data_IF_531325272716
#
_entry.id   IF_531325272716
#
_cell.length_a   1.000
_cell.length_b   1.000
_cell.length_c   1.000
_cell.angle_alpha   90.00
_cell.angle_beta   90.00
_cell.angle_gamma   90.00
#
_symmetry.space_group_name_H-M   'P 1'
#
loop_
_entity.id
_entity.type
_entity.pdbx_description
1 polymer ?
#
# COMPACT_ATOMS: atom_id res chain seq x y z
N UNK A 1 -24.42 11.64 16.10
CA UNK A 1 -25.27 12.42 15.17
C UNK A 1 -26.92 11.86 15.26
N UNK A 2 -27.28 13.07 15.46
CA UNK A 2 -28.91 12.60 15.31
C UNK A 2 -29.34 12.08 13.58
N UNK A 3 -30.09 11.31 13.36
CA UNK A 3 -30.78 11.19 11.97
C UNK A 3 -32.11 11.25 12.25
N UNK A 4 -33.13 11.72 11.29
CA UNK A 4 -33.87 12.15 11.15
C UNK A 4 -35.49 10.88 11.51
N UNK A 5 -35.44 9.95 10.90
CA UNK A 5 -35.46 8.42 11.14
C UNK A 5 -34.93 7.03 10.78
N UNK A 6 -34.86 6.60 11.97
CA UNK A 6 -34.14 5.05 11.84
C UNK A 6 -35.03 3.66 11.03
N UNK A 7 -34.51 3.14 11.14
CA UNK A 7 -35.32 1.60 10.81
C UNK A 7 -34.54 0.62 10.89
N UNK A 8 -34.67 -0.79 11.89
CA UNK A 8 -34.44 -1.59 11.06
C UNK A 8 -34.50 -3.18 11.49
N UNK A 9 -34.25 -4.23 10.57
CA UNK A 9 -35.11 -5.24 10.20
C UNK A 9 -33.90 -6.72 10.70
N UNK A 10 -34.84 -7.58 10.42
CA UNK A 10 -33.80 -9.11 10.75
C UNK A 10 -33.19 -9.26 12.44
N UNK A 11 -33.72 -8.54 13.08
CA UNK A 11 -33.23 -8.62 14.47
C UNK A 11 -34.41 -9.58 14.66
N UNK A 12 -34.08 -11.02 15.97
CA UNK A 12 -34.70 -11.99 16.75
C UNK A 12 -35.38 -10.87 17.86
N UNK A 13 -36.81 -11.28 17.57
CA UNK A 13 -37.94 -10.90 18.40
C UNK A 13 -37.96 -11.19 20.15
N UNK A 14 -37.32 -10.15 20.82
CA UNK A 14 -37.78 -10.50 22.24
C UNK A 14 -37.88 -9.07 23.19
N UNK A 15 -37.78 -9.12 24.28
CA UNK A 15 -38.38 -7.79 24.93
C UNK A 15 -37.57 -6.60 24.67
N UNK A 16 -36.98 -6.65 24.73
CA UNK A 16 -35.43 -5.68 24.34
C UNK A 16 -35.17 -5.24 23.25
N UNK A 17 -35.54 -5.60 21.98
CA UNK A 17 -35.59 -5.90 20.61
C UNK A 17 -35.70 -3.93 20.41
N UNK A 18 -35.45 -3.60 19.14
CA UNK A 18 -35.62 -2.02 18.72
C UNK A 18 -36.66 -2.49 18.06
N UNK A 19 -37.69 -1.31 17.64
CA UNK A 19 -39.11 -1.15 17.26
C UNK A 19 -38.58 -1.54 15.61
N UNK A 20 -39.31 -2.40 15.04
CA UNK A 20 -39.61 -2.51 13.62
C UNK A 20 -40.07 -1.42 12.69
N UNK A 21 -40.92 -0.31 13.53
CA UNK A 21 -41.37 1.20 12.81
C UNK A 21 -40.18 1.93 12.91
N UNK A 22 -40.35 2.53 12.07
CA UNK A 22 -39.23 3.69 11.82
C UNK A 22 -39.39 4.78 13.34
N UNK A 23 -38.13 4.66 13.83
CA UNK A 23 -38.35 5.46 14.54
C UNK A 23 -37.58 7.42 14.44
N UNK A 24 -38.35 8.21 15.08
CA UNK A 24 -37.91 9.44 14.56
C UNK A 24 -36.96 9.96 15.55
N UNK A 25 -35.84 10.61 14.97
CA UNK A 25 -34.97 11.78 15.92
C UNK A 25 -33.88 10.64 16.64
N UNK A 26 -33.45 9.63 16.47
CA UNK A 26 -32.82 8.44 16.59
C UNK A 26 -31.22 9.04 17.00
N UNK A 27 -30.69 8.61 18.29
CA UNK A 27 -28.90 8.99 18.17
C UNK A 27 -27.89 7.90 17.51
N UNK A 28 -27.55 8.26 16.65
CA UNK A 28 -26.36 7.12 16.47
C UNK A 28 -24.91 7.88 16.25
N UNK A 29 -24.36 7.12 16.87
CA UNK A 29 -22.66 6.69 17.24
C UNK A 29 -21.86 5.80 16.37
N UNK A 30 -20.87 6.02 16.02
CA UNK A 30 -20.28 4.86 15.53
C UNK A 30 -18.86 4.88 16.36
N UNK A 31 -17.83 4.36 16.34
CA UNK A 31 -16.63 4.04 17.45
C UNK A 31 -15.91 2.95 16.70
N UNK A 32 -14.51 3.85 16.33
CA UNK A 32 -13.83 3.05 16.13
C UNK A 32 -12.90 1.73 17.16
N UNK A 33 -13.03 0.21 16.75
CA UNK A 33 -12.20 -0.42 17.74
C UNK A 33 -11.01 -0.78 17.14
N UNK A 34 -10.30 -0.54 18.22
CA UNK A 34 -8.66 -0.61 17.45
C UNK A 34 -8.18 -1.71 18.51
N UNK A 35 -7.01 -2.89 18.85
CA UNK A 35 -5.69 -3.37 19.50
C UNK A 35 -4.64 -2.81 19.43
N UNK A 36 -4.04 -2.78 20.71
CA UNK A 36 -3.04 -2.48 21.15
C UNK A 36 -1.43 -3.47 20.80
N UNK A 37 -1.06 -3.58 19.82
CA UNK A 37 -0.25 -4.53 19.53
C UNK A 37 0.97 -4.35 20.37
N UNK A 38 1.78 -4.89 21.44
CA UNK A 38 2.85 -4.22 21.65
C UNK A 38 4.31 -5.50 20.91
N UNK A 39 5.02 -4.24 20.12
CA UNK A 39 5.99 -4.34 19.53
C UNK A 39 7.73 -4.12 20.10
N UNK A 40 8.72 -4.60 19.97
CA UNK A 40 9.91 -4.49 20.05
C UNK A 40 10.23 -2.68 20.07
N UNK A 41 9.52 -2.10 19.07
CA UNK A 41 9.61 -0.59 18.18
C UNK A 41 8.57 0.08 18.95
N UNK A 42 8.27 -0.16 19.99
CA UNK A 42 6.44 0.60 20.55
C UNK A 42 5.42 -0.09 20.47
N UNK A 43 4.18 0.44 21.31
CA UNK A 43 2.99 -0.35 21.32
C UNK A 43 2.32 0.07 19.89
N UNK A 44 1.58 -0.51 19.26
CA UNK A 44 0.72 0.17 17.74
C UNK A 44 -0.53 -0.02 17.71
N UNK A 45 -1.39 0.55 17.45
CA UNK A 45 -3.05 1.00 17.51
C UNK A 45 -3.30 0.05 16.52
N UNK A 46 -3.91 -1.39 16.06
CA UNK A 46 -4.32 -1.05 14.68
C UNK A 46 -6.05 -1.60 14.92
N UNK A 47 -6.14 -1.05 14.15
CA UNK A 47 -7.68 -0.88 13.41
C UNK A 47 -8.41 -2.29 13.51
N UNK A 48 -9.75 -2.72 14.36
CA UNK A 48 -10.31 -3.70 13.70
C UNK A 48 -11.76 -3.54 13.92
N UNK A 49 -12.33 -2.78 12.95
CA UNK A 49 -13.44 -2.99 12.94
C UNK A 49 -14.05 -1.26 13.23
N UNK A 50 -15.67 -1.30 13.53
CA UNK A 50 -16.48 -0.29 14.55
C UNK A 50 -17.36 -1.37 14.98
N UNK A 51 -17.95 0.12 16.26
CA UNK A 51 -19.32 -0.84 17.17
C UNK A 51 -19.99 0.31 16.46
N UNK A 52 -21.30 -0.06 15.82
CA UNK A 52 -22.11 1.08 15.82
C UNK A 52 -23.15 1.07 16.78
N UNK A 53 -23.38 2.23 16.84
CA UNK A 53 -24.42 2.06 18.66
C UNK A 53 -25.78 3.30 18.15
N UNK A 54 -26.79 2.38 18.24
CA UNK A 54 -28.50 3.75 17.80
C UNK A 54 -28.86 3.64 19.12
N UNK A 55 -29.78 4.91 19.28
CA UNK A 55 -30.67 4.78 20.37
C UNK A 55 -31.93 5.54 20.17
N UNK A 56 -33.33 4.90 20.33
CA UNK A 56 -33.94 5.74 20.69
C UNK A 56 -34.05 7.45 20.99
N UNK A 57 -34.87 8.01 20.56
CA UNK A 57 -35.03 9.80 20.38
C UNK A 57 -35.66 9.88 21.97
N UNK A 58 -34.81 11.40 23.03
CA UNK A 58 -35.60 11.59 23.94
C UNK A 58 -36.93 11.67 24.05
N UNK A 59 -37.72 11.48 22.96
CA UNK A 59 -38.87 11.82 22.86
C UNK A 59 -39.74 9.91 23.11
N UNK A 60 -38.94 9.25 22.68
CA UNK A 60 -39.88 7.99 22.64
C UNK A 60 -39.70 7.67 24.16
N UNK A 61 -40.67 6.91 24.97
CA UNK A 61 -41.47 6.50 26.03
C UNK A 61 -40.36 5.18 25.79
N UNK A 62 -39.95 4.53 25.46
CA UNK A 62 -39.31 3.64 25.56
C UNK A 62 -37.90 3.47 25.63
N UNK A 63 -36.71 3.46 25.84
CA UNK A 63 -35.50 3.63 25.88
C UNK A 63 -35.03 2.53 25.02
N UNK A 64 -34.91 1.95 23.24
CA UNK A 64 -34.30 1.05 23.26
C UNK A 64 -32.60 1.50 22.04
N UNK A 65 -32.05 -0.01 22.40
CA UNK A 65 -30.45 0.41 21.55
C UNK A 65 -30.26 -0.60 20.45
N UNK A 66 -29.46 -0.34 19.66
CA UNK A 66 -28.54 -1.18 18.95
C UNK A 66 -27.03 -1.30 19.24
N UNK A 67 -26.61 -2.36 19.22
CA UNK A 67 -25.19 -2.33 19.39
C UNK A 67 -25.06 -3.36 18.45
N UNK A 68 -23.89 -3.23 17.71
CA UNK A 68 -23.78 -4.06 16.20
C UNK A 68 -22.13 -3.78 16.10
N UNK A 69 -21.43 -4.85 15.93
CA UNK A 69 -19.98 -4.95 15.67
C UNK A 69 -20.15 -5.18 14.10
N UNK A 70 -19.19 -4.10 13.83
CA UNK A 70 -18.62 -4.53 12.24
C UNK A 70 -17.21 -4.34 11.82
N UNK A 71 -17.10 -6.00 11.63
CA UNK A 71 -15.61 -6.89 11.67
C UNK A 71 -15.29 -6.42 10.49
N UNK A 72 -13.76 -6.25 10.27
CA UNK A 72 -13.03 -6.04 9.07
C UNK A 72 -12.75 -7.27 8.06
N UNK A 73 -13.15 -8.19 8.96
CA UNK A 73 -13.31 -9.72 7.93
C UNK A 73 -14.67 -9.70 7.14
N UNK A 74 -15.76 -8.76 7.38
CA UNK A 74 -17.01 -8.79 7.16
C UNK A 74 -17.53 -7.38 5.56
N UNK A 75 -17.46 -7.48 4.68
CA UNK A 75 -17.60 -6.48 3.43
C UNK A 75 -19.29 -6.22 4.10
N UNK A 76 -19.10 -4.67 4.49
CA UNK A 76 -20.06 -3.77 4.91
C UNK A 76 -21.39 -3.47 3.29
N UNK A 77 -22.20 -4.03 3.20
CA UNK A 77 -23.40 -3.53 2.12
C UNK A 77 -23.86 -2.42 2.43
N UNK A 78 -23.68 -1.97 1.48
CA UNK A 78 -24.97 -0.63 1.46
C UNK A 78 -25.63 0.06 0.18
N UNK A 79 -26.38 0.71 0.38
CA UNK A 79 -27.14 1.83 -0.64
C UNK A 79 -27.84 2.87 -0.68
N UNK A 80 -27.70 3.64 -1.38
CA UNK A 80 -27.90 4.86 -1.32
C UNK A 80 -29.97 5.08 -1.70
N UNK A 81 -30.53 5.41 -0.79
CA UNK A 81 -31.98 5.55 -0.83
C UNK A 81 -32.09 6.78 -0.57
N UNK A 82 -33.36 7.05 -1.36
CA UNK A 82 -34.51 8.30 -0.77
C UNK A 82 -35.74 8.24 -0.02
N UNK A 83 -35.36 8.17 1.39
CA UNK A 83 -36.55 7.99 2.24
C UNK A 83 -37.54 8.75 1.59
N UNK A 84 -39.06 8.65 2.04
CA UNK A 84 -40.04 9.47 2.14
C UNK A 84 -39.58 11.54 1.75
N UNK A 85 -40.87 11.60 1.38
CA UNK A 85 -40.55 13.21 0.65
C UNK A 85 -39.07 13.25 0.06
N UNK A 86 -38.30 12.30 -0.28
CA UNK A 86 -37.07 12.52 -1.03
C UNK A 86 -35.78 12.75 -0.39
N UNK A 87 -35.79 12.87 1.03
CA UNK A 87 -34.84 12.66 1.99
C UNK A 87 -33.64 11.87 1.77
N UNK A 88 -32.40 12.35 1.98
CA UNK A 88 -31.09 11.47 1.66
C UNK A 88 -31.06 10.28 2.82
N UNK A 89 -31.06 8.71 2.37
CA UNK A 89 -31.03 7.37 2.82
C UNK A 89 -29.92 7.05 2.66
N UNK A 90 -29.56 6.66 4.09
CA UNK A 90 -28.52 5.04 3.46
C UNK A 90 -28.95 3.53 4.05
N UNK A 91 -29.19 2.59 3.35
CA UNK A 91 -29.40 1.20 3.57
C UNK A 91 -28.18 0.57 3.82
N UNK A 92 -27.62 0.12 5.40
CA UNK A 92 -26.41 -0.73 5.81
C UNK A 92 -26.92 -2.24 5.65
N UNK A 93 -26.52 -3.36 5.26
CA UNK A 93 -26.63 -4.92 5.78
C UNK A 93 -25.21 -4.99 6.23
N UNK A 94 -25.33 -5.50 7.70
CA UNK A 94 -24.27 -6.18 8.44
C UNK A 94 -24.51 -7.68 8.74
N UNK A 95 -23.74 -8.68 8.67
CA UNK A 95 -23.92 -10.00 8.35
C UNK A 95 -22.61 -10.14 9.81
N UNK A 96 -22.93 -10.63 10.78
CA UNK A 96 -22.61 -11.00 12.61
C UNK A 96 -22.53 -12.59 12.37
N UNK A 97 -22.29 -13.23 11.30
CA UNK A 97 -22.11 -14.59 11.08
C UNK A 97 -23.56 -15.32 11.14
N UNK A 98 -24.42 -14.78 12.64
CA UNK A 98 -25.78 -15.53 12.76
C UNK A 98 -27.04 -14.72 12.26
N UNK A 99 -27.10 -13.32 12.29
CA UNK A 99 -28.22 -12.61 12.01
C UNK A 99 -27.82 -11.81 11.00
N UNK A 100 -28.54 -11.37 10.08
CA UNK A 100 -28.37 -10.44 8.90
C UNK A 100 -28.93 -8.90 9.32
N UNK A 101 -28.56 -7.81 10.23
CA UNK A 101 -29.27 -6.98 10.26
C UNK A 101 -29.43 -5.86 8.99
N UNK A 102 -30.24 -5.35 8.98
CA UNK A 102 -30.68 -4.69 7.60
C UNK A 102 -30.91 -3.28 8.50
N UNK A 103 -29.85 -2.29 8.25
CA UNK A 103 -30.51 -0.74 9.11
C UNK A 103 -30.99 0.13 8.01
N UNK A 104 -32.05 1.18 7.86
CA UNK A 104 -32.19 2.43 6.95
C UNK A 104 -31.85 3.51 8.18
N UNK A 105 -30.96 4.25 7.65
CA UNK A 105 -31.05 6.11 8.60
C UNK A 105 -31.35 6.85 6.97
N UNK A 106 -32.41 7.84 7.43
CA UNK A 106 -33.08 8.86 6.70
C UNK A 106 -32.18 10.00 7.58
N UNK A 107 -31.89 10.74 7.15
CA UNK A 107 -30.92 12.03 7.30
C UNK A 107 -31.68 13.51 7.30
N UNK A 108 -31.55 14.47 7.22
CA UNK A 108 -32.18 15.53 7.42
C UNK A 108 -31.45 16.25 5.85
N UNK A 109 -30.30 15.93 6.08
CA UNK A 109 -29.40 16.72 5.07
C UNK A 109 -28.17 15.97 4.31
N UNK A 110 -27.88 16.03 2.75
CA UNK A 110 -26.88 14.98 1.60
C UNK A 110 -25.75 14.68 2.50
N UNK A 111 -25.06 15.69 3.55
CA UNK A 111 -23.89 15.98 4.05
C UNK A 111 -23.81 14.99 5.17
N UNK A 112 -24.81 14.65 5.85
CA UNK A 112 -24.94 14.49 7.06
C UNK A 112 -24.94 12.40 6.68
N UNK A 113 -25.34 12.08 5.35
CA UNK A 113 -25.19 10.64 5.04
C UNK A 113 -23.75 10.31 4.60
N UNK A 114 -23.37 11.87 3.64
CA UNK A 114 -22.00 11.88 2.77
C UNK A 114 -20.89 11.38 4.16
N UNK A 115 -21.11 12.04 5.15
CA UNK A 115 -20.54 11.74 6.36
C UNK A 115 -20.63 10.28 6.88
N UNK A 116 -21.07 10.21 7.47
CA UNK A 116 -21.48 8.56 7.61
C UNK A 116 -21.18 7.52 7.36
N UNK A 117 -21.08 7.36 5.82
CA UNK A 117 -20.41 6.96 4.71
C UNK A 117 -18.91 6.81 4.77
N UNK A 118 -18.50 8.21 4.53
CA UNK A 118 -16.90 8.67 4.61
C UNK A 118 -16.38 8.05 6.18
N UNK A 119 -17.34 8.56 7.15
CA UNK A 119 -16.51 7.24 8.53
C UNK A 119 -16.87 5.92 8.51
N UNK A 120 -17.62 5.20 7.75
CA UNK A 120 -17.64 3.78 7.20
C UNK A 120 -15.94 3.50 6.39
N UNK A 121 -15.94 4.07 5.70
CA UNK A 121 -15.17 3.98 4.56
C UNK A 121 -14.04 4.29 4.97
N UNK A 122 -13.49 4.93 6.39
CA UNK A 122 -12.16 6.00 6.73
C UNK A 122 -11.38 6.81 6.12
N UNK A 123 -12.42 7.66 4.91
CA UNK A 123 -12.31 8.54 3.84
C UNK A 123 -12.45 9.90 4.50
N UNK A 124 -13.04 10.21 5.97
CA UNK A 124 -13.22 11.24 6.71
C UNK A 124 -11.10 11.32 6.88
N UNK A 125 -11.28 12.46 6.51
CA UNK A 125 -9.63 13.25 6.92
C UNK A 125 -9.91 13.93 8.46
N UNK A 126 -8.65 13.68 9.68
CA UNK A 126 -8.32 13.91 10.78
C UNK A 126 -7.85 15.48 10.46
N UNK A 127 -7.49 15.93 11.68
CA UNK A 127 -6.83 17.08 11.99
C UNK A 127 -5.57 17.28 11.51
N UNK A 128 -5.14 16.16 11.57
CA UNK A 128 -3.40 15.80 11.78
C UNK A 128 -3.36 14.67 10.70
N UNK A 129 -4.05 14.95 9.69
CA UNK A 129 -3.98 14.06 8.41
C UNK A 129 -3.93 14.80 7.33
N UNK A 130 -3.21 14.06 5.78
CA UNK A 130 -3.44 14.77 4.97
C UNK A 130 -3.51 14.66 4.00
N UNK A 131 -3.95 14.44 2.82
CA UNK A 131 -4.34 13.67 1.22
C UNK A 131 -2.76 13.81 0.50
N UNK A 132 -2.03 12.31 0.70
CA UNK A 132 -0.59 12.77 -0.25
C UNK A 132 -0.88 13.10 -1.36
N UNK A 133 -1.64 11.95 -1.95
CA UNK A 133 -1.82 11.92 -3.78
C UNK A 133 -3.63 11.02 -3.64
N UNK A 134 -4.17 11.50 -4.44
CA UNK A 134 -5.28 10.80 -5.22
C UNK A 134 -4.80 10.65 -7.01
N UNK A 135 -4.95 9.24 -7.47
CA UNK A 135 -4.66 9.03 -8.99
C UNK A 135 -5.51 7.99 -9.52
N UNK A 136 -5.86 8.34 -10.40
CA UNK A 136 -6.42 6.98 -11.42
C UNK A 136 -5.86 5.82 -11.28
N UNK A 137 -6.66 4.28 -11.34
CA UNK A 137 -5.89 3.44 -10.90
C UNK A 137 -6.82 2.18 -12.72
N UNK A 138 -6.15 1.31 -13.40
CA UNK A 138 -6.43 0.74 -14.21
C UNK A 138 -7.15 -1.00 -13.29
N UNK A 139 -6.03 -1.24 -12.48
CA UNK A 139 -6.91 -2.49 -11.30
C UNK A 139 -6.06 -2.54 -10.44
N UNK A 140 -6.68 -3.36 -9.48
CA UNK A 140 -5.83 -3.65 -8.54
C UNK A 140 -6.57 -5.08 -7.69
N UNK A 141 -5.12 -5.74 -7.77
CA UNK A 141 -5.62 -7.26 -6.94
C UNK A 141 -4.27 -7.81 -5.68
N UNK A 142 -4.81 -8.74 -4.68
CA UNK A 142 -4.07 -9.35 -3.88
C UNK A 142 -3.96 -10.31 -4.47
N UNK A 143 -2.50 -10.89 -4.12
CA UNK A 143 -2.00 -12.18 -4.22
C UNK A 143 -1.31 -12.99 -3.21
N UNK A 144 -2.12 -14.09 -2.93
CA UNK A 144 -1.34 -14.76 -1.29
C UNK A 144 -0.33 -16.19 -1.88
N UNK A 145 0.65 -16.12 -1.09
CA UNK A 145 1.89 -17.64 -1.78
C UNK A 145 0.71 -18.47 -1.42
N UNK A 146 0.77 -19.25 -2.99
CA UNK A 146 0.25 -20.34 -3.22
C UNK A 146 -0.87 -20.09 -4.93
N UNK A 147 -1.01 -18.86 -4.72
CA UNK A 147 -1.43 -18.96 -6.16
C UNK A 147 -3.53 -18.73 -5.97
N UNK A 148 -3.88 -18.70 -4.75
CA UNK A 148 -5.08 -18.54 -4.74
C UNK A 148 -5.81 -17.26 -5.53
N UNK A 149 -6.74 -17.33 -6.25
CA UNK A 149 -7.37 -16.69 -7.65
C UNK A 149 -7.86 -14.94 -6.92
N UNK A 150 -7.19 -13.90 -7.58
CA UNK A 150 -7.66 -12.08 -6.89
C UNK A 150 -9.28 -12.31 -6.57
N UNK A 151 -9.03 -12.30 -5.27
CA UNK A 151 -10.74 -12.23 -5.16
C UNK A 151 -11.56 -10.72 -5.31
N UNK A 152 -10.99 -9.92 -5.98
CA UNK A 152 -11.35 -9.09 -6.39
C UNK A 152 -11.69 -8.52 -8.12
N UNK A 153 -11.07 -9.56 -8.45
CA UNK A 153 -11.31 -9.68 -10.03
C UNK A 153 -12.79 -9.44 -10.87
N UNK A 154 -12.34 -8.51 -11.68
CA UNK A 154 -13.66 -7.90 -12.10
C UNK A 154 -14.36 -6.78 -11.85
N UNK A 155 -13.98 -6.14 -10.87
CA UNK A 155 -14.16 -4.89 -9.77
C UNK A 155 -13.57 -3.37 -11.03
N UNK A 156 -14.66 -2.47 -11.53
CA UNK A 156 -14.50 -1.53 -12.08
C UNK A 156 -13.77 -0.52 -11.46
N UNK A 157 -12.65 -0.43 -11.10
CA UNK A 157 -11.41 0.68 -10.26
C UNK A 157 -11.29 1.54 -10.92
N UNK A 158 -11.26 2.53 -9.87
CA UNK A 158 -11.30 3.90 -10.40
C UNK A 158 -10.10 4.85 -10.22
N UNK A 159 -9.61 5.36 -8.56
CA UNK A 159 -9.01 6.00 -8.48
C UNK A 159 -7.88 4.72 -7.11
N UNK A 160 -6.95 5.23 -6.46
CA UNK A 160 -6.90 5.22 -5.13
C UNK A 160 -6.49 6.13 -4.92
N UNK A 161 -6.68 6.51 -3.18
CA UNK A 161 -5.64 8.01 -2.44
C UNK A 161 -5.21 7.16 -1.01
N UNK A 162 -4.10 8.04 -1.30
CA UNK A 162 -3.37 7.73 0.04
C UNK A 162 -3.08 9.18 0.83
N UNK A 163 -3.89 8.39 2.06
CA UNK A 163 -3.89 9.56 3.31
C UNK A 163 -2.96 9.25 4.68
N UNK A 164 -2.38 10.20 5.10
CA UNK A 164 -1.40 9.73 6.10
C UNK A 164 -1.52 10.35 7.38
N UNK A 165 -0.74 10.64 8.29
CA UNK A 165 0.20 11.57 9.38
C UNK A 165 0.33 13.15 8.65
N UNK A 166 -0.11 14.38 9.01
CA UNK A 166 0.60 15.52 8.07
C UNK A 166 1.67 16.06 9.09
N UNK A 167 2.66 15.37 7.83
CA UNK A 167 4.00 16.20 7.77
C UNK A 167 3.85 17.32 6.38
N UNK A 168 4.75 18.19 7.30
CA UNK A 168 5.10 19.67 6.45
C UNK A 168 5.59 19.12 4.87
N UNK A 169 6.10 17.99 5.05
CA UNK A 169 7.30 17.84 3.30
C UNK A 169 6.59 15.87 3.27
N UNK A 170 6.75 16.12 2.07
CA UNK A 170 6.61 14.14 1.89
C UNK A 170 7.02 13.35 2.30
N UNK A 171 8.45 14.25 2.03
CA UNK A 171 9.68 13.71 2.54
C UNK A 171 9.60 13.02 3.74
N UNK A 172 9.44 13.81 4.75
CA UNK A 172 9.75 13.78 5.78
C UNK A 172 8.31 13.02 7.00
N UNK A 173 7.64 12.90 5.94
CA UNK A 173 6.31 12.05 6.13
C UNK A 173 6.52 10.24 6.79
N UNK A 174 6.19 9.94 7.94
CA UNK A 174 6.63 8.97 8.96
C UNK A 174 5.29 8.32 7.77
N UNK A 175 6.02 6.89 7.25
CA UNK A 175 5.40 5.74 6.56
C UNK A 175 5.26 4.40 7.95
N UNK A 176 6.61 4.02 8.13
CA UNK A 176 6.76 2.92 9.24
C UNK A 176 6.34 3.36 10.89
N UNK A 177 5.35 2.44 10.88
CA UNK A 177 4.99 2.84 12.54
C UNK A 177 4.39 3.92 12.57
N UNK A 178 3.41 4.32 11.12
CA UNK A 178 2.28 5.02 11.15
C UNK A 178 0.65 4.34 11.62
N UNK A 179 -0.09 4.63 12.77
CA UNK A 179 -1.43 4.79 12.90
C UNK A 179 -2.21 5.25 12.08
N UNK A 180 -2.03 6.43 10.88
CA UNK A 180 -2.68 6.96 9.98
C UNK A 180 -2.74 6.72 8.62
N UNK A 181 -1.48 6.26 8.20
CA UNK A 181 -1.20 5.55 6.91
C UNK A 181 -2.35 4.69 5.91
N UNK A 182 -3.17 5.15 5.12
CA UNK A 182 -4.03 3.80 4.45
C UNK A 182 -4.05 4.33 3.09
N UNK A 183 -4.66 3.52 2.51
CA UNK A 183 -4.58 3.52 1.07
C UNK A 183 -6.19 3.35 0.78
N UNK A 184 -7.33 4.14 0.26
CA UNK A 184 -8.55 3.86 0.08
C UNK A 184 -8.58 3.53 -1.74
N UNK A 185 -9.32 2.65 -2.09
CA UNK A 185 -8.88 2.60 -3.47
C UNK A 185 -10.34 1.90 -3.81
N UNK A 186 -11.11 2.80 -4.76
CA UNK A 186 -12.47 3.19 -5.26
C UNK A 186 -12.27 2.61 -6.61
N UNK A 187 -13.94 1.78 -6.72
CA UNK A 187 -14.37 1.35 -7.38
C UNK A 187 -15.84 1.38 -7.66
N UNK A 188 -16.57 1.84 -9.05
CA UNK A 188 -17.55 2.20 -9.52
C UNK A 188 -18.69 1.18 -8.55
N UNK A 189 -18.88 0.22 -7.76
CA UNK A 189 -19.75 0.04 -6.52
C UNK A 189 -19.44 -0.46 -5.28
N UNK A 190 -18.39 0.69 -5.17
CA UNK A 190 -17.78 0.61 -3.46
C UNK A 190 -16.42 1.37 -3.31
N UNK A 191 -15.78 0.92 -2.26
CA UNK A 191 -14.67 1.06 -1.57
C UNK A 191 -14.04 0.08 -0.46
N UNK A 192 -12.65 0.32 -1.38
CA UNK A 192 -11.88 -0.82 -0.02
C UNK A 192 -10.78 0.23 0.31
N UNK A 193 -10.50 0.18 1.65
CA UNK A 193 -9.68 0.65 2.77
C UNK A 193 -8.59 -0.30 2.67
N UNK A 194 -7.69 -0.20 3.00
CA UNK A 194 -6.33 -0.49 3.89
C UNK A 194 -5.46 0.28 4.48
N UNK A 195 -5.12 -0.45 5.41
CA UNK A 195 -4.32 0.29 6.79
C UNK A 195 -3.27 -0.07 7.04
N UNK A 196 -2.07 0.60 6.53
CA UNK A 196 -0.85 0.08 6.49
C UNK A 196 -0.10 0.41 7.95
N UNK A 197 -0.88 -0.10 9.04
CA UNK A 197 0.25 0.02 10.10
C UNK A 197 1.52 -1.73 10.07
N UNK A 198 2.52 -0.77 9.61
CA UNK A 198 3.97 -1.58 9.00
C UNK A 198 4.37 -1.51 9.97
N UNK A 199 5.93 -2.17 10.71
CA UNK A 199 6.77 -2.26 11.35
C UNK A 199 7.92 -2.18 10.29
N UNK A 200 9.38 -1.98 10.85
CA UNK A 200 10.28 -1.73 9.97
C UNK A 200 10.93 -3.16 9.69
N UNK A 201 11.22 -3.30 8.09
CA UNK A 201 11.48 -4.03 7.12
C UNK A 201 10.01 -4.85 6.57
N UNK A 202 9.06 -4.50 7.05
CA UNK A 202 7.88 -5.10 6.67
C UNK A 202 7.09 -4.50 5.28
N UNK A 203 7.29 -3.32 4.88
CA UNK A 203 7.69 -2.51 3.93
C UNK A 203 8.06 -2.78 2.67
N UNK A 204 8.33 -3.78 1.83
CA UNK A 204 8.80 -4.03 0.64
C UNK A 204 8.16 -3.43 -0.98
N UNK A 205 8.92 -3.80 -1.92
CA UNK A 205 8.53 -2.78 -3.05
C UNK A 205 9.18 -3.53 -4.34
N UNK A 206 8.64 -3.39 -5.39
CA UNK A 206 8.55 -3.91 -6.61
C UNK A 206 8.26 -3.38 -8.01
N UNK A 207 8.96 -3.27 -8.65
CA UNK A 207 8.72 -2.25 -9.99
C UNK A 207 8.64 -2.78 -11.07
N UNK A 208 7.99 -3.31 -12.35
CA UNK A 208 7.98 -4.24 -12.85
C UNK A 208 8.85 -3.94 -14.40
N UNK A 209 9.79 -4.94 -14.80
CA UNK A 209 10.12 -4.50 -16.10
C UNK A 209 10.03 -3.88 -17.38
N UNK A 210 8.70 -4.35 -17.96
CA UNK A 210 7.76 -4.30 -18.89
C UNK A 210 6.45 -3.71 -18.75
N UNK A 211 6.28 -3.04 -17.80
CA UNK A 211 4.93 -2.05 -17.39
C UNK A 211 5.74 -1.00 -16.24
N UNK A 212 5.81 0.05 -16.81
CA UNK A 212 5.57 1.42 -16.33
C UNK A 212 4.96 2.25 -15.15
N UNK A 213 3.77 1.45 -15.22
CA UNK A 213 2.45 1.87 -14.34
C UNK A 213 2.08 0.94 -13.71
N UNK A 214 3.12 -0.21 -13.36
CA UNK A 214 2.44 -1.22 -12.11
C UNK A 214 3.36 -1.39 -10.89
N UNK A 215 2.85 -1.20 -9.49
CA UNK A 215 3.55 -0.79 -8.52
C UNK A 215 3.19 -2.05 -7.62
N UNK A 216 4.44 -2.98 -7.25
CA UNK A 216 3.84 -4.52 -6.26
C UNK A 216 4.32 -4.34 -4.69
N UNK A 217 3.79 -4.43 -3.87
CA UNK A 217 3.84 -4.04 -2.62
C UNK A 217 3.75 -5.28 -1.69
N UNK A 218 4.85 -5.74 -1.10
CA UNK A 218 4.88 -6.97 -0.40
C UNK A 218 4.84 -6.46 0.88
N UNK A 219 4.02 -7.17 1.77
CA UNK A 219 3.90 -6.85 3.26
C UNK A 219 3.19 -7.71 3.55
N UNK A 220 3.45 -7.77 5.19
CA UNK A 220 2.55 -9.13 6.27
C UNK A 220 0.95 -8.74 6.16
N UNK A 221 -0.02 -10.06 6.03
CA UNK A 221 -1.38 -9.75 6.22
C UNK A 221 -1.67 -8.86 7.50
N UNK A 222 -2.71 -8.48 7.16
CA UNK A 222 -3.32 -7.56 8.11
C UNK A 222 -4.91 -7.85 8.66
N UNK A 223 -5.50 -7.23 9.60
CA UNK A 223 -7.00 -7.48 9.98
C UNK A 223 -7.95 -6.27 10.52
N UNK A 224 -7.09 -5.18 9.51
CA UNK A 224 -7.85 -3.78 9.12
C UNK A 224 -8.11 -3.30 8.21
N UNK A 225 -8.53 -4.57 7.16
CA UNK A 225 -8.84 -3.71 5.84
C UNK A 225 -10.24 -3.33 6.20
N UNK A 226 -11.33 -2.90 5.35
CA UNK A 226 -12.39 -2.81 5.24
C UNK A 226 -13.03 -2.44 3.75
N UNK A 227 -13.81 -3.17 3.83
CA UNK A 227 -14.85 -3.01 2.23
C UNK A 227 -16.27 -2.44 2.48
N UNK A 228 -16.55 -1.69 1.45
CA UNK A 228 -18.19 -1.47 1.21
C UNK A 228 -18.72 -1.21 0.40
N UNK A 229 -19.03 -2.32 -0.26
CA UNK A 229 -20.00 -2.07 -1.24
C UNK A 229 -21.68 -2.23 -1.40
N UNK A 230 -21.94 -2.15 -2.94
CA UNK A 230 -23.56 -2.40 -2.95
C UNK A 230 -23.96 -3.54 -3.30
N UNK A 231 -24.95 -3.93 -3.25
CA UNK A 231 -25.47 -5.37 -3.36
C UNK A 231 -25.07 -6.34 -4.51
N UNK A 232 -24.99 -5.79 -5.73
CA UNK A 232 -24.77 -5.94 -7.12
C UNK A 232 -23.77 -6.59 -6.94
N UNK A 233 -22.43 -6.98 -6.26
CA UNK A 233 -21.50 -7.81 -6.40
C UNK A 233 -20.98 -8.88 -5.67
N UNK A 234 -22.01 -9.29 -4.56
CA UNK A 234 -22.01 -9.78 -3.46
C UNK A 234 -21.40 -11.42 -3.67
N UNK A 235 -21.07 -11.38 -5.20
CA UNK A 235 -20.65 -13.18 -5.63
C UNK A 235 -19.11 -13.03 -5.83
N UNK A 236 -18.43 -11.68 -6.22
CA UNK A 236 -16.94 -11.19 -6.25
C UNK A 236 -16.35 -11.15 -5.16
N UNK A 237 -16.87 -10.16 -4.44
CA UNK A 237 -16.56 -9.56 -3.11
C UNK A 237 -16.85 -10.89 -2.31
N UNK A 238 -15.16 -11.58 -2.25
CA UNK A 238 -15.40 -12.12 -1.01
C UNK A 238 -13.57 -11.67 -0.14
N UNK A 239 -13.70 -11.23 0.83
CA UNK A 239 -12.86 -10.85 1.60
C UNK A 239 -12.31 -12.33 2.68
N UNK A 240 -11.22 -12.36 3.00
CA UNK A 240 -10.81 -14.01 3.28
C UNK A 240 -11.01 -14.26 4.57
N UNK A 241 -12.53 -14.39 4.88
CA UNK A 241 -13.27 -15.80 5.38
C UNK A 241 -12.64 -16.32 6.00
N UNK A 242 -11.77 -17.05 5.06
CA UNK A 242 -11.07 -18.41 5.13
C UNK A 242 -9.54 -18.29 5.76
N UNK A 243 -9.38 -17.46 6.07
CA UNK A 243 -7.68 -17.16 6.67
C UNK A 243 -8.33 -18.27 8.34
N UNK A 244 -9.05 -18.22 8.56
CA UNK A 244 -9.70 -18.65 9.93
C UNK A 244 -10.13 -19.89 10.44
N UNK A 245 -10.04 -20.96 9.17
CA UNK A 245 -10.22 -22.19 9.14
C UNK A 245 -9.19 -22.95 9.14
N UNK A 246 -8.13 -22.40 8.37
CA UNK A 246 -6.68 -23.06 8.34
C UNK A 246 -5.90 -22.97 9.12
N UNK A 247 -5.91 -22.28 10.75
CA UNK A 247 -5.48 -21.89 11.76
C UNK A 247 -4.99 -23.33 12.93
N UNK A 248 -4.96 -24.28 12.10
CA UNK A 248 -4.29 -25.67 12.18
C UNK A 248 -2.92 -25.52 12.18
N UNK A 249 -1.99 -24.74 11.08
CA UNK A 249 -0.57 -24.72 11.33
C UNK A 249 -0.12 -22.98 11.01
N UNK A 250 0.37 -23.15 12.08
CA UNK A 250 1.45 -21.67 12.10
C UNK A 250 1.12 -20.29 11.46
N UNK A 251 0.97 -19.50 12.38
CA UNK A 251 0.86 -18.17 11.92
C UNK A 251 2.00 -17.45 11.07
N UNK A 252 3.11 -17.88 10.88
CA UNK A 252 4.28 -16.95 11.34
C UNK A 252 5.05 -16.85 10.00
N UNK A 253 4.22 -16.99 8.58
CA UNK A 253 4.97 -17.24 7.28
C UNK A 253 3.73 -17.27 6.15
N UNK A 254 3.05 -15.83 6.16
CA UNK A 254 2.66 -15.46 4.79
C UNK A 254 2.25 -14.06 4.50
N UNK A 255 3.01 -13.76 3.14
CA UNK A 255 2.85 -12.42 2.90
C UNK A 255 1.69 -11.86 2.17
N UNK A 256 1.80 -10.87 1.87
CA UNK A 256 0.92 -10.36 0.83
C UNK A 256 1.27 -9.86 -0.11
N UNK A 257 1.02 -9.73 -1.50
CA UNK A 257 1.76 -8.81 -2.66
C UNK A 257 0.50 -8.26 -2.77
N UNK A 258 0.48 -7.19 -2.87
CA UNK A 258 -0.35 -5.85 -3.71
C UNK A 258 -0.33 -5.35 -4.90
N UNK A 259 -0.66 -5.59 -5.72
CA UNK A 259 -0.83 -4.78 -7.14
C UNK A 259 -0.95 -3.75 -7.71
N UNK A 260 -0.73 -2.78 -7.72
CA UNK A 260 -1.78 -1.21 -8.25
C UNK A 260 -1.18 -1.17 -9.75
N UNK A 261 -2.19 -1.10 -10.60
CA UNK A 261 -1.87 -0.42 -11.99
C UNK A 261 -2.47 1.12 -12.28
N UNK A 262 -1.82 2.18 -12.34
CA UNK A 262 -2.07 3.09 -12.39
C UNK A 262 -2.17 3.32 -14.26
N UNK A 263 -2.99 4.69 -14.36
CA UNK A 263 -3.41 4.68 -15.60
C UNK A 263 -2.41 5.68 -16.22
N UNK A 264 -0.85 6.57 -15.59
CA UNK A 264 -0.29 6.77 -16.11
C UNK A 264 0.78 6.89 -15.17
N UNK A 265 2.11 6.73 -14.89
CA UNK A 265 3.06 6.79 -14.20
C UNK A 265 4.29 6.93 -15.47
N UNK A 266 5.52 7.59 -14.84
CA UNK A 266 6.51 7.76 -15.63
C UNK A 266 7.52 6.88 -14.91
N UNK A 267 8.39 6.34 -15.57
CA UNK A 267 9.62 5.80 -15.59
C UNK A 267 10.38 5.48 -16.82
N UNK A 268 12.10 5.20 -16.67
CA UNK A 268 12.49 5.07 -17.86
C UNK A 268 13.51 3.79 -17.72
N UNK A 269 14.14 2.81 -18.77
CA UNK A 269 14.46 2.06 -18.74
C UNK A 269 15.98 2.27 -19.25
N UNK A 270 17.08 1.16 -19.69
CA UNK A 270 18.53 1.13 -20.38
C UNK A 270 19.31 -0.17 -19.91
N UNK A 271 19.97 -0.29 -21.43
CA UNK A 271 20.39 -1.79 -21.31
C UNK A 271 22.14 -1.55 -21.80
N UNK A 272 23.00 -2.70 -21.12
CA UNK A 272 24.18 -3.08 -21.52
C UNK A 272 25.18 -4.16 -21.57
N UNK A 273 26.22 -4.10 -22.91
CA UNK A 273 27.37 -4.89 -22.26
C UNK A 273 29.07 -4.55 -22.53
N UNK A 274 30.17 -5.45 -22.21
CA UNK A 274 30.04 -6.42 -21.62
C UNK A 274 31.84 -6.92 -21.64
N UNK A 275 32.18 -7.42 -20.49
CA UNK A 275 33.19 -7.81 -20.30
C UNK A 275 33.76 -7.95 -19.00
N UNK A 276 34.08 -9.37 -18.08
CA UNK A 276 34.51 -9.92 -16.48
C UNK A 276 33.85 -8.88 -15.48
N UNK A 277 32.62 -8.26 -15.60
CA UNK A 277 31.82 -7.58 -15.51
C UNK A 277 30.59 -8.30 -15.02
N UNK A 278 29.44 -8.08 -13.63
CA UNK A 278 28.53 -8.25 -14.02
C UNK A 278 27.56 -7.33 -14.91
N UNK A 279 26.88 -8.46 -15.70
CA UNK A 279 26.42 -7.24 -16.77
C UNK A 279 24.64 -7.73 -16.71
N UNK A 280 23.87 -6.94 -16.45
CA UNK A 280 22.39 -7.01 -16.62
C UNK A 280 21.64 -6.62 -17.82
N UNK A 281 21.47 -6.99 -18.51
CA UNK A 281 20.29 -6.58 -20.05
C UNK A 281 19.50 -5.77 -20.04
N UNK A 282 18.67 -5.98 -18.80
CA UNK A 282 16.95 -5.00 -19.44
C UNK A 282 17.25 -4.89 -17.34
N UNK A 283 17.39 -3.50 -17.12
CA UNK A 283 17.64 -3.34 -16.09
C UNK A 283 16.48 -2.23 -15.73
N UNK A 284 15.25 -2.25 -14.76
CA UNK A 284 14.21 -0.74 -14.34
C UNK A 284 15.41 -0.26 -13.20
N UNK A 285 16.09 0.89 -13.37
CA UNK A 285 16.31 1.55 -11.77
C UNK A 285 16.02 2.91 -11.66
N UNK A 286 15.24 2.97 -10.52
CA UNK A 286 14.64 3.87 -9.72
C UNK A 286 15.75 4.73 -8.70
N UNK A 287 15.52 6.27 -8.60
CA UNK A 287 16.04 6.63 -7.46
C UNK A 287 15.18 6.86 -6.62
N UNK A 288 15.10 7.16 -5.36
CA UNK A 288 13.76 7.57 -4.17
C UNK A 288 14.58 8.13 -3.06
N UNK A 289 13.76 9.28 -2.36
CA UNK A 289 14.34 9.51 -1.34
C UNK A 289 13.44 8.96 -0.33
N UNK A 290 13.40 8.49 1.01
CA UNK A 290 12.76 9.09 2.11
C UNK A 290 13.92 9.21 3.22
N UNK A 291 13.05 10.67 4.03
CA UNK A 291 13.25 11.16 4.65
C UNK A 291 14.71 11.83 4.15
N UNK A 292 16.10 11.35 4.77
CA UNK A 292 17.11 11.70 4.09
C UNK A 292 17.73 10.79 3.86
N UNK A 293 17.27 9.80 3.21
CA UNK A 293 18.01 8.70 2.60
C UNK A 293 17.52 9.07 1.30
N UNK A 294 18.95 8.74 0.05
CA UNK A 294 18.26 8.84 -0.75
C UNK A 294 18.92 7.01 -1.16
N UNK A 295 18.10 6.28 -2.15
CA UNK A 295 18.28 5.41 -2.10
C UNK A 295 18.28 5.12 -3.84
N UNK A 296 19.27 3.77 -4.60
CA UNK A 296 19.06 3.55 -5.78
C UNK A 296 18.60 2.16 -5.91
N UNK A 297 17.26 1.86 -6.48
CA UNK A 297 16.56 0.70 -6.40
C UNK A 297 17.10 0.17 -8.12
N UNK A 298 16.89 -1.00 -8.20
CA UNK A 298 17.85 -1.50 -9.60
C UNK A 298 17.01 -3.42 -9.08
N UNK A 299 15.97 -3.01 -10.09
CA UNK A 299 15.10 -4.70 -10.84
C UNK A 299 16.02 -5.20 -11.82
N UNK A 300 15.77 -6.23 -11.93
CA UNK A 300 16.56 -7.00 -13.25
C UNK A 300 15.76 -7.70 -14.00
N UNK A 301 15.91 -8.26 -15.18
CA UNK A 301 15.65 -8.87 -15.91
C UNK A 301 16.60 -10.42 -16.14
N UNK A 302 16.22 -12.08 -15.83
CA UNK A 302 17.36 -13.19 -16.13
C UNK A 302 18.65 -12.69 -15.95
N UNK A 303 19.06 -11.64 -14.51
CA UNK A 303 20.24 -11.62 -13.85
C UNK A 303 20.50 -12.69 -12.98
N UNK A 304 21.43 -13.55 -13.39
CA UNK A 304 22.07 -14.53 -12.70
C UNK A 304 22.24 -14.51 -11.03
N UNK A 305 22.45 -13.26 -10.37
CA UNK A 305 23.11 -12.91 -9.03
C UNK A 305 21.80 -12.77 -8.07
N UNK A 306 20.61 -12.43 -8.99
CA UNK A 306 19.41 -11.96 -8.07
C UNK A 306 18.48 -11.22 -8.97
N UNK A 307 17.28 -10.94 -8.48
CA UNK A 307 16.20 -9.97 -9.59
C UNK A 307 15.80 -8.46 -8.62
N UNK A 308 16.56 -8.17 -8.22
CA UNK A 308 16.31 -6.79 -7.33
C UNK A 308 17.92 -7.08 -6.49
N UNK A 309 18.25 -5.32 -6.48
CA UNK A 309 19.14 -4.85 -5.29
C UNK A 309 18.37 -3.48 -4.72
N UNK A 310 19.20 -2.82 -3.81
CA UNK A 310 19.05 -1.73 -3.33
C UNK A 310 19.88 -0.98 -2.48
N UNK A 311 20.69 0.11 -2.11
CA UNK A 311 21.68 0.73 -1.85
C UNK A 311 21.28 2.48 -2.23
N UNK A 312 21.80 2.47 -0.21
CA UNK A 312 21.87 4.01 -0.07
C UNK A 312 23.18 4.44 -0.97
N UNK A 313 22.70 6.03 -1.34
CA UNK A 313 23.71 6.60 -2.06
C UNK A 313 24.07 8.18 -1.27
N UNK A 314 24.57 8.66 -0.92
CA UNK A 314 25.12 10.02 -0.12
C UNK A 314 25.82 10.78 -0.86
N UNK A 315 25.69 11.92 -0.32
CA UNK A 315 26.63 13.33 -0.53
C UNK A 315 27.85 13.49 -0.68
N UNK A 316 27.98 12.04 -0.28
CA UNK A 316 30.02 11.92 -0.08
C UNK A 316 30.20 11.37 -1.27
N UNK A 317 29.50 10.45 -2.07
CA UNK A 317 30.01 10.01 -2.98
C UNK A 317 30.44 10.58 -4.39
N UNK A 318 30.90 9.89 -5.26
CA UNK A 318 31.29 10.32 -6.52
C UNK A 318 30.45 9.56 -7.57
N UNK A 319 29.92 10.59 -8.64
CA UNK A 319 29.49 10.55 -9.65
C UNK A 319 30.23 10.72 -11.21
N UNK A 320 30.42 10.14 -12.23
CA UNK A 320 30.84 10.15 -13.51
C UNK A 320 30.02 10.00 -14.17
N UNK A 321 30.34 10.96 -15.05
CA UNK A 321 29.04 10.91 -16.40
C UNK A 321 30.54 10.89 -17.52
N UNK A 322 30.01 10.13 -18.14
CA UNK A 322 29.82 9.50 -20.01
C UNK A 322 29.82 9.84 -21.03
N UNK A 323 29.99 10.25 -22.19
CA UNK A 323 29.50 10.68 -23.72
C UNK A 323 30.48 10.03 -24.55
N UNK A 324 30.76 8.57 -24.32
CA UNK A 324 31.65 7.73 -25.21
C UNK A 324 31.41 6.82 -26.43
N UNK A 325 31.33 7.20 -28.08
CA UNK A 325 30.86 6.31 -28.45
C UNK A 325 29.70 6.16 -28.91
N UNK A 326 29.14 7.10 -28.83
CA UNK A 326 27.34 7.26 -28.73
C UNK A 326 26.62 6.51 -27.35
N UNK A 327 27.69 6.01 -26.68
CA UNK A 327 26.80 5.22 -25.43
C UNK A 327 26.77 6.55 -23.83
N UNK A 328 25.35 6.88 -23.50
CA UNK A 328 24.97 7.92 -22.47
C UNK A 328 25.14 7.13 -21.04
N UNK A 329 26.35 7.22 -19.92
CA UNK A 329 26.71 6.77 -19.42
C UNK A 329 27.02 7.43 -17.54
N UNK A 330 26.50 6.87 -16.49
CA UNK A 330 26.68 7.21 -15.37
C UNK A 330 27.12 6.31 -14.53
N UNK A 331 28.37 6.34 -13.77
CA UNK A 331 29.62 5.96 -13.42
C UNK A 331 29.52 6.55 -11.59
N UNK A 332 28.97 5.35 -10.56
CA UNK A 332 28.74 5.27 -8.89
C UNK A 332 30.49 4.96 -8.60
N UNK A 333 31.32 5.70 -8.16
CA UNK A 333 33.13 5.20 -8.12
C UNK A 333 32.53 4.90 -6.61
N UNK A 334 33.71 3.75 -6.41
CA UNK A 334 33.60 2.88 -5.30
C UNK A 334 32.20 2.28 -4.18
N UNK A 335 31.03 2.58 -5.08
CA UNK A 335 29.90 2.01 -4.67
C UNK A 335 29.20 1.40 -3.55
N UNK A 336 29.00 1.53 -2.36
CA UNK A 336 28.49 0.57 -1.45
C UNK A 336 27.54 -0.16 -1.54
N UNK A 337 27.63 -1.56 -1.99
CA UNK A 337 26.14 -2.47 -1.88
C UNK A 337 25.80 -3.62 -1.09
N UNK A 338 24.71 -3.78 -0.14
CA UNK A 338 24.64 -5.36 -0.18
C UNK A 338 24.29 -6.01 -1.73
N UNK A 339 25.00 -7.30 -1.73
CA UNK A 339 24.80 -8.21 -2.93
C UNK A 339 23.23 -8.43 -3.41
N UNK A 340 22.46 -8.64 -4.73
CA UNK A 340 21.70 -8.91 -4.73
C UNK A 340 21.08 -10.19 -4.21
N UNK A 341 19.94 -10.70 -3.73
CA UNK A 341 19.74 -11.94 -2.85
C UNK A 341 19.12 -12.78 -3.66
N UNK A 342 19.74 -14.65 -3.58
CA UNK A 342 19.71 -15.53 -4.69
C UNK A 342 18.23 -15.71 -4.61
N UNK A 343 17.62 -16.28 -5.97
CA UNK A 343 16.55 -16.74 -5.72
C UNK A 343 16.25 -18.14 -4.95
N UNK A 344 15.67 -17.80 -3.93
CA UNK A 344 15.74 -19.27 -2.99
C UNK A 344 14.55 -19.56 -3.18
N UNK A 345 13.59 -20.74 -2.44
CA UNK A 345 12.35 -21.51 -2.88
C UNK A 345 11.41 -21.01 -2.16
N UNK A 346 10.47 -21.20 -2.04
CA UNK A 346 8.83 -20.74 -1.52
C UNK A 346 8.73 -19.21 -1.07
N UNK A 347 8.62 -19.33 -0.17
CA UNK A 347 8.46 -17.38 0.21
C UNK A 347 9.94 -16.81 0.39
N UNK A 348 11.30 -17.24 0.69
CA UNK A 348 12.31 -16.94 0.56
C UNK A 348 12.39 -16.20 -1.08
N UNK A 349 11.96 -16.86 -2.00
CA UNK A 349 12.43 -16.28 -3.21
C UNK A 349 11.06 -15.05 -3.64
N UNK A 350 10.29 -15.14 -2.78
CA UNK A 350 9.40 -13.82 -3.00
C UNK A 350 9.80 -12.64 -2.08
N UNK A 351 10.78 -13.28 -1.09
CA UNK A 351 11.08 -11.71 -0.66
C UNK A 351 12.14 -11.24 -1.21
N UNK A 352 13.28 -12.61 -1.87
CA UNK A 352 14.35 -12.08 -2.86
C UNK A 352 13.97 -10.92 -3.81
N UNK A 353 13.03 -10.65 -4.31
CA UNK A 353 12.51 -10.28 -5.55
C UNK A 353 11.70 -8.47 -4.92
N UNK A 354 11.73 -8.21 -4.04
CA UNK A 354 11.52 -7.40 -3.28
C UNK A 354 12.38 -6.02 -2.74
N UNK A 355 12.94 -4.80 -2.78
CA UNK A 355 13.81 -3.75 -1.95
C UNK A 355 12.93 -3.11 -0.83
N UNK A 356 13.70 -3.54 -0.11
CA UNK A 356 12.83 -2.28 1.19
C UNK A 356 13.15 -1.23 1.31
N UNK A 357 13.11 -0.48 2.06
CA UNK A 357 13.02 0.97 1.67
C UNK A 357 13.20 1.62 3.45
N UNK A 358 12.86 1.13 4.22
CA UNK A 358 13.31 1.85 5.98
C UNK A 358 14.33 1.00 6.37
N UNK A 359 14.90 -0.44 6.27
CA UNK A 359 16.14 -1.09 6.74
C UNK A 359 16.13 -1.44 5.16
N UNK A 360 17.33 -0.56 4.29
CA UNK A 360 18.30 -0.45 3.57
C UNK A 360 19.12 -2.08 3.85
N UNK A 361 19.45 -2.77 3.02
CA UNK A 361 20.40 -3.47 3.47
C UNK A 361 21.92 -3.87 3.13
N UNK A 362 22.25 -4.00 4.25
CA UNK A 362 23.74 -3.61 4.65
C UNK A 362 24.97 -3.68 3.87
N UNK A 363 25.48 -3.14 3.28
CA UNK A 363 26.82 -3.34 1.95
C UNK A 363 27.63 -4.11 2.52
N UNK A 364 28.08 -4.71 2.13
CA UNK A 364 29.10 -5.91 1.96
C UNK A 364 30.21 -5.93 1.49
N UNK A 365 29.67 -5.41 -0.02
CA UNK A 365 30.76 -5.60 -1.14
C UNK A 365 30.87 -3.79 -1.86
N UNK A 366 31.33 -3.53 -2.18
CA UNK A 366 32.15 -2.46 -2.90
C UNK A 366 32.97 -2.63 -4.77
N UNK A 367 32.05 -1.52 -5.36
CA UNK A 367 32.95 -1.60 -6.43
C UNK A 367 32.22 -0.57 -7.51
N UNK A 368 32.77 -0.12 -8.85
CA UNK A 368 31.98 1.04 -9.86
C UNK A 368 30.79 0.28 -10.89
N UNK A 369 29.96 0.77 -9.96
CA UNK A 369 28.65 0.78 -10.56
C UNK A 369 28.38 1.31 -11.95
N UNK A 370 28.25 1.45 -13.03
CA UNK A 370 27.82 2.11 -14.40
C UNK A 370 26.55 1.82 -14.43
N UNK A 371 25.82 2.96 -14.55
CA UNK A 371 24.36 2.43 -15.41
C UNK A 371 24.40 3.40 -16.95
N UNK A 372 23.72 2.65 -17.99
CA UNK A 372 24.40 3.17 -19.22
C UNK A 372 22.49 3.53 -19.28
N UNK A 373 21.95 4.55 -20.07
CA UNK A 373 21.21 5.00 -20.80
C UNK A 373 21.06 5.40 -22.23
N UNK A 374 19.71 4.71 -22.95
CA UNK A 374 19.77 4.63 -24.15
C UNK A 374 19.66 6.37 -25.06
N UNK A 375 19.13 7.68 -23.80
CA UNK A 375 19.29 9.00 -24.45
C UNK A 375 20.17 9.51 -23.66
N UNK A 376 21.14 10.95 -23.91
CA UNK A 376 21.70 11.92 -22.80
C UNK A 376 20.43 12.43 -22.25
N UNK A 377 19.20 12.86 -22.59
CA UNK A 377 18.05 13.38 -21.27
C UNK A 377 18.02 13.08 -20.37
N UNK A 378 17.67 11.20 -20.71
CA UNK A 378 17.44 10.09 -19.70
C UNK A 378 19.07 10.25 -18.39
N UNK A 379 19.87 10.52 -18.90
CA UNK A 379 21.10 10.62 -18.02
C UNK A 379 21.61 11.54 -17.41
N UNK A 380 20.64 12.97 -18.12
CA UNK A 380 20.95 14.06 -17.24
C UNK A 380 19.97 14.21 -16.33
N UNK A 381 18.77 13.45 -16.84
CA UNK A 381 17.34 13.79 -15.52
C UNK A 381 17.61 12.78 -14.51
N UNK A 382 18.39 11.54 -14.53
CA UNK A 382 18.93 10.83 -13.89
C UNK A 382 19.86 11.55 -13.11
N UNK A 383 20.99 12.11 -13.42
CA UNK A 383 22.07 12.71 -12.67
C UNK A 383 21.49 14.15 -11.88
N UNK A 384 20.37 14.73 -11.96
CA UNK A 384 19.87 15.78 -11.84
C UNK A 384 18.96 15.41 -10.14
N UNK A 385 19.14 13.85 -10.45
CA UNK A 385 18.37 13.08 -9.07
C UNK A 385 19.06 13.11 -8.20
N UNK A 386 20.39 13.47 -8.01
CA UNK A 386 21.75 12.34 -7.28
C UNK A 386 21.94 13.20 -5.73
N UNK A 387 22.60 12.22 -5.07
CA UNK A 387 22.39 13.05 -3.65
C UNK A 387 23.59 14.03 -3.88
N UNK A 388 24.61 13.80 -4.98
CA UNK A 388 26.02 14.96 -5.10
C UNK A 388 26.26 15.30 -6.31
N UNK A 389 27.00 16.33 -6.89
CA UNK A 389 27.13 16.72 -8.24
C UNK A 389 27.85 15.51 -9.23
N UNK A 390 27.70 15.26 -10.31
CA UNK A 390 28.15 14.80 -11.49
C UNK A 390 29.33 15.14 -11.72
N UNK A 391 30.33 14.57 -12.38
CA UNK A 391 31.67 15.24 -12.97
C UNK A 391 31.58 14.49 -14.08
N UNK A 392 32.52 15.27 -15.02
CA UNK A 392 33.03 14.55 -16.26
C UNK A 392 33.58 13.50 -16.05
N UNK A 393 33.60 11.75 -16.23
CA UNK A 393 34.83 11.32 -16.01
C UNK A 393 36.02 11.69 -16.68
N UNK A 394 36.79 11.44 -16.11
CA UNK A 394 38.47 11.95 -15.72
C UNK A 394 39.14 11.10 -17.07
N UNK A 395 39.77 12.04 -17.76
CA UNK A 395 40.67 11.71 -19.19
C UNK A 395 42.04 11.07 -18.57
N UNK A 396 41.92 10.11 -17.66
CA UNK A 396 43.53 9.43 -17.23
C UNK A 396 43.35 8.00 -18.37
N UNK A 397 44.50 7.98 -18.93
CA UNK A 397 44.74 6.67 -19.70
C UNK A 397 44.65 5.39 -18.36
N UNK A 398 44.37 4.44 -18.84
CA UNK A 398 45.07 3.51 -18.43
C UNK A 398 46.30 2.65 -18.22
N UNK A 399 46.88 3.53 -17.27
CA UNK A 399 47.94 3.01 -17.01
C UNK A 399 48.20 1.60 -16.48
N UNK A 400 48.36 0.37 -17.59
CA UNK A 400 48.55 -0.62 -17.56
C UNK A 400 49.53 -1.04 -16.85
N UNK A 401 49.88 -1.26 -15.13
CA UNK A 401 50.76 -2.19 -14.46
C UNK A 401 51.29 -3.29 -15.26
N UNK A 402 51.89 -3.25 -15.93
CA UNK A 402 52.92 -4.16 -16.24
C UNK A 402 53.57 -5.25 -15.09
N UNK A 403 52.63 -6.21 -15.01
CA UNK A 403 53.41 -7.43 -13.90
C UNK A 403 54.59 -7.77 -14.61
N UNK A 404 55.25 -7.81 -15.10
CA UNK A 404 56.31 -8.44 -15.87
C UNK A 404 57.57 -8.44 -15.55
N UNK A 405 58.59 -8.54 -14.43
CA UNK A 405 59.61 -8.76 -14.21
C UNK A 405 59.79 -9.03 -12.91
N UNK A 406 61.08 -10.09 -12.48
CA UNK A 406 61.63 -9.93 -11.62
C UNK A 406 61.00 -10.22 -10.05
N UNK A 407 61.39 -11.20 -9.40
CA UNK A 407 62.93 -11.58 -9.48
C UNK A 407 63.03 -13.06 -9.50
N UNK A 408 63.99 -14.03 -9.98
CA UNK A 408 64.62 -14.87 -9.29
C UNK A 408 65.75 -14.56 -7.81
N UNK A 409 65.41 -15.99 -7.08
CA UNK A 409 66.26 -15.90 -6.15
C UNK A 409 65.40 -16.81 -4.97
#
# INVERSE_FOLDING_TARGET
MTVKVFQCFGQEKHAQSFPAEPVPKCEVRLFEKSTVEKAATGPRKKHRGFRLAVMTGKMTKNLRGIDQDILPTTPIQFSHLRGDNGHPALLLKIDDGNLRSSMVFTFDEPDQRARLHALLTGGVIGREETVYGEVPIQSFAIEEPGGLAPRLAGLEWQSVRIINEDAFDIQNTKTVLSEHLRVIMDFKTGTLTDRFNIGPGELKIRLDLHSTNELKILRQPQHDMTIMATQANNRQISLPRNSLRFWGQSPERKQLVLIIIFQHFETKNGSVPIYKKWDAATTRVQLVQKEKTVQLLAFFENFNHGDCMGFTLKSTDTFESSNKSGKFSLRIVDAKFAMPKPRGEGNAALDSAFVNLDMPDYPGEHDDITVVFDTETERDAFAKSLPAPVKAASRMGSVRRDKSKLLDI
#
